data_IF_457768388114
#
_entry.id   IF_457768388114
#
_cell.length_a   1.000
_cell.length_b   1.000
_cell.length_c   1.000
_cell.angle_alpha   90.00
_cell.angle_beta   90.00
_cell.angle_gamma   90.00
#
_symmetry.space_group_name_H-M   'P 1'
#
loop_
_entity.id
_entity.type
_entity.pdbx_description
1 polymer ?
#
# COMPACT_ATOMS: atom_id res chain seq x y z
N UNK A 1 -1.14 -9.79 -6.73
CA UNK A 1 -0.82 -10.52 -7.87
C UNK A 1 1.20 -9.86 -8.20
N UNK A 2 1.74 -11.20 -7.55
CA UNK A 2 3.31 -10.53 -7.46
C UNK A 2 3.40 -9.68 -9.04
N UNK A 3 4.22 -8.43 -8.99
CA UNK A 3 4.43 -8.23 -9.86
C UNK A 3 5.95 -8.74 -10.41
N UNK A 4 6.25 -9.68 -10.95
CA UNK A 4 6.96 -10.10 -11.92
C UNK A 4 8.20 -9.08 -11.85
N UNK A 5 9.42 -9.39 -12.75
CA UNK A 5 9.77 -11.09 -12.76
C UNK A 5 11.42 -11.32 -12.41
N UNK A 6 11.87 -12.39 -12.43
CA UNK A 6 12.64 -13.04 -11.93
C UNK A 6 13.99 -12.60 -13.82
N UNK A 7 15.08 -11.85 -13.33
CA UNK A 7 16.11 -12.08 -13.85
C UNK A 7 15.86 -10.91 -15.13
N UNK A 8 17.08 -9.91 -14.46
CA UNK A 8 17.68 -9.15 -15.60
C UNK A 8 17.29 -7.58 -15.48
N UNK A 9 18.41 -6.51 -14.56
CA UNK A 9 18.32 -5.36 -14.89
C UNK A 9 17.58 -4.37 -13.34
N UNK A 10 18.34 -4.42 -12.40
CA UNK A 10 18.48 -2.78 -11.47
C UNK A 10 17.05 -2.30 -10.95
N UNK A 11 16.05 -2.71 -10.99
CA UNK A 11 14.68 -1.88 -10.11
C UNK A 11 14.34 -3.31 -9.26
N UNK A 12 15.08 -3.32 -8.07
CA UNK A 12 14.30 -3.96 -6.49
C UNK A 12 13.43 -3.34 -5.96
N UNK A 13 12.14 -3.81 -6.90
CA UNK A 13 10.89 -2.84 -6.09
C UNK A 13 10.71 -3.26 -4.79
N UNK A 14 10.81 -2.13 -3.90
CA UNK A 14 10.63 -2.30 -2.43
C UNK A 14 8.98 -3.04 -2.34
N UNK A 15 8.74 -3.99 -1.54
CA UNK A 15 7.27 -4.07 -1.03
C UNK A 15 7.09 -2.93 -0.21
N UNK A 16 6.48 -1.89 -0.24
CA UNK A 16 6.27 -1.05 0.64
C UNK A 16 4.89 -1.46 1.61
N UNK A 17 4.25 -2.49 1.22
CA UNK A 17 2.81 -2.84 2.26
C UNK A 17 3.68 -3.70 3.12
N UNK A 18 4.78 -4.37 2.78
CA UNK A 18 5.09 -5.21 3.66
C UNK A 18 5.05 -4.78 4.94
N UNK A 19 5.04 -3.02 5.21
CA UNK A 19 5.54 -2.85 6.73
C UNK A 19 3.87 -2.85 7.40
N UNK A 20 2.80 -2.75 6.42
CA UNK A 20 1.15 -3.04 7.26
C UNK A 20 1.34 -1.05 7.55
N UNK A 21 1.26 -0.59 6.55
CA UNK A 21 1.24 0.62 6.69
C UNK A 21 -0.30 1.57 6.75
N UNK A 22 -1.12 1.16 6.63
CA UNK A 22 -2.92 1.42 6.23
C UNK A 22 -3.01 0.80 7.54
N UNK A 23 -3.91 1.66 8.07
CA UNK A 23 -5.00 1.23 9.11
C UNK A 23 -6.82 0.96 9.18
N UNK A 24 -7.14 0.76 10.25
CA UNK A 24 -8.71 0.67 10.38
C UNK A 24 -9.01 -0.71 9.31
N UNK A 25 -8.43 -1.94 8.92
CA UNK A 25 -8.43 -3.07 8.28
C UNK A 25 -8.43 -2.32 6.58
N UNK A 26 -7.96 -1.23 6.44
CA UNK A 26 -8.01 -0.71 4.95
C UNK A 26 -7.02 -1.60 4.32
N UNK A 27 -7.30 -1.90 2.78
CA UNK A 27 -6.48 -2.33 2.09
C UNK A 27 -5.22 -1.75 1.41
N UNK A 28 -3.86 -2.14 1.56
CA UNK A 28 -2.80 -1.29 0.88
C UNK A 28 -2.50 -2.31 -0.54
N UNK A 29 -2.70 -0.96 -1.32
CA UNK A 29 -1.71 -1.14 -2.59
C UNK A 29 -0.50 -1.01 -3.00
N UNK A 30 0.46 -2.11 -3.21
CA UNK A 30 1.84 -1.99 -3.69
C UNK A 30 1.83 -1.02 -4.80
N UNK A 31 3.21 0.08 -5.07
CA UNK A 31 3.14 0.80 -5.91
C UNK A 31 4.56 0.74 -6.66
N UNK A 32 5.20 1.63 -7.34
CA UNK A 32 6.66 1.64 -7.75
C UNK A 32 7.25 3.08 -6.63
N UNK A 33 8.27 2.38 -5.44
CA UNK A 33 8.42 3.09 -4.48
C UNK A 33 7.62 4.37 -3.97
N UNK A 34 6.38 3.28 -3.53
CA UNK A 34 5.21 4.13 -3.56
C UNK A 34 4.21 3.09 -2.65
N UNK A 35 2.81 3.47 -2.19
CA UNK A 35 1.83 2.72 -1.89
C UNK A 35 0.79 3.60 -1.66
N UNK A 36 -0.38 2.86 -1.88
CA UNK A 36 -1.90 3.40 -1.51
C UNK A 36 -2.52 2.79 -0.68
N UNK A 37 -2.85 3.17 -0.04
CA UNK A 37 -4.05 2.59 1.38
C UNK A 37 -6.09 3.10 0.74
N UNK A 38 -6.85 2.20 0.40
CA UNK A 38 -7.61 2.12 0.18
C UNK A 38 -8.60 2.20 1.02
N UNK A 39 -9.25 3.16 1.56
CA UNK A 39 -9.74 3.49 2.90
C UNK A 39 -11.41 2.11 2.78
N UNK A 40 -11.58 2.35 3.98
CA UNK A 40 -13.44 1.18 4.64
C UNK A 40 -14.32 2.83 4.21
N UNK A 41 -15.37 2.54 3.86
CA UNK A 41 -16.29 4.27 4.03
C UNK A 41 -16.39 5.02 4.98
N UNK A 42 -15.78 5.09 6.45
CA UNK A 42 -15.79 5.19 7.53
C UNK A 42 -14.50 6.13 7.58
N UNK A 43 -13.81 5.99 6.81
CA UNK A 43 -12.08 6.41 6.88
C UNK A 43 -11.64 7.24 6.11
N UNK A 44 -10.67 8.10 6.28
CA UNK A 44 -10.05 9.05 5.88
C UNK A 44 -8.57 9.10 5.82
N UNK A 45 -7.89 10.01 5.19
CA UNK A 45 -6.28 10.25 5.28
C UNK A 45 -5.02 8.98 4.61
N UNK A 46 -4.12 9.60 4.46
CA UNK A 46 -2.94 8.59 3.99
C UNK A 46 -3.03 7.38 4.21
N UNK A 47 -3.35 7.06 5.32
CA UNK A 47 -3.28 5.45 6.26
C UNK A 47 -4.65 5.28 6.59
N UNK A 48 -5.40 5.92 6.13
CA UNK A 48 -7.23 6.16 6.34
C UNK A 48 -7.20 5.90 8.38
N UNK A 49 -6.32 6.93 8.56
CA UNK A 49 -5.96 7.04 10.21
C UNK A 49 -7.36 7.91 10.87
N UNK A 50 -7.86 8.48 10.17
CA UNK A 50 -9.35 9.65 10.47
C UNK A 50 -10.26 9.20 10.40
N UNK A 51 -10.77 9.09 11.09
CA UNK A 51 -12.32 8.67 11.31
C UNK A 51 -13.09 9.68 10.43
N UNK A 52 -13.89 9.47 9.10
CA UNK A 52 -15.15 10.43 9.20
C UNK A 52 -16.69 10.17 10.10
N UNK A 53 -16.63 11.38 10.49
CA UNK A 53 -17.73 11.17 11.41
C UNK A 53 -19.04 11.72 10.95
#
# INVERSE_FOLDING_TARGET
MRKVALWLNWWKEVDECSTIPCQNSSVCIDGINSFTCVCTSDYVGRLCELRVE
#
